data_IF_722945743575
#
_entry.id   IF_722945743575
#
_cell.length_a   1.000
_cell.length_b   1.000
_cell.length_c   1.000
_cell.angle_alpha   90.00
_cell.angle_beta   90.00
_cell.angle_gamma   90.00
#
_symmetry.space_group_name_H-M   'P 1'
#
loop_
_entity.id
_entity.type
_entity.pdbx_description
1 polymer ?
#
# COMPACT_ATOMS: atom_id res chain seq x y z
N UNK A 1 31.99 2.82 31.36
CA UNK A 1 31.56 3.05 30.43
C UNK A 1 31.04 1.97 29.25
N UNK A 2 29.43 2.18 29.99
CA UNK A 2 28.38 1.72 29.03
C UNK A 2 27.85 1.77 27.32
N UNK A 3 28.65 1.36 26.64
CA UNK A 3 27.92 0.74 25.43
C UNK A 3 26.68 0.82 25.24
N UNK A 4 25.58 1.68 24.70
CA UNK A 4 24.18 1.14 24.71
C UNK A 4 24.03 0.61 23.10
N UNK A 5 23.68 -0.79 22.93
CA UNK A 5 23.43 -1.35 22.27
C UNK A 5 22.08 -1.11 21.30
N UNK A 6 21.87 -0.26 20.77
CA UNK A 6 21.01 0.32 19.79
C UNK A 6 20.75 -0.84 19.22
N UNK A 7 19.76 -1.67 18.76
CA UNK A 7 19.60 -2.51 17.86
C UNK A 7 18.94 -1.52 16.58
N UNK A 8 19.52 -1.52 15.77
CA UNK A 8 19.36 -0.46 14.13
C UNK A 8 17.82 -1.11 13.58
N UNK A 9 16.92 -0.05 13.32
CA UNK A 9 15.71 -0.22 12.54
C UNK A 9 16.69 -0.81 11.16
N UNK A 10 16.08 -1.86 10.69
CA UNK A 10 17.07 -2.83 9.51
C UNK A 10 15.60 -3.74 8.94
N UNK A 11 16.18 -3.49 7.46
CA UNK A 11 15.29 -4.16 6.74
C UNK A 11 16.09 -5.81 6.36
N UNK A 12 15.30 -6.61 6.66
CA UNK A 12 15.87 -8.32 6.72
C UNK A 12 16.46 -8.77 5.56
N UNK A 13 15.70 -8.71 4.70
CA UNK A 13 16.03 -9.04 3.20
C UNK A 13 16.36 -7.55 2.36
N UNK A 14 17.54 -7.36 2.65
CA UNK A 14 18.62 -6.27 1.82
C UNK A 14 18.92 -7.21 0.67
N UNK A 15 18.84 -8.35 0.33
CA UNK A 15 19.54 -8.80 -1.05
C UNK A 15 19.44 -9.00 -2.30
N UNK A 16 20.37 -8.57 -3.19
CA UNK A 16 20.59 -8.42 -4.65
C UNK A 16 19.06 -9.31 -5.75
N UNK A 17 18.75 -8.30 -6.12
CA UNK A 17 17.55 -9.06 -7.37
C UNK A 17 18.37 -9.88 -7.86
N UNK A 18 17.73 -11.46 -7.16
CA UNK A 18 18.06 -12.60 -8.28
C UNK A 18 17.87 -13.94 -7.58
N UNK A 19 17.81 -13.69 -6.36
CA UNK A 19 18.04 -15.19 -5.22
C UNK A 19 16.56 -15.04 -4.29
N UNK A 20 15.85 -16.06 -4.53
CA UNK A 20 14.87 -16.75 -3.70
C UNK A 20 15.64 -17.10 -2.82
N UNK A 21 16.03 -16.25 -1.57
CA UNK A 21 16.29 -16.57 -0.62
C UNK A 21 15.17 -16.89 0.41
N UNK A 22 14.85 -18.00 0.69
CA UNK A 22 14.15 -18.21 1.95
C UNK A 22 14.23 -17.46 3.05
N UNK A 23 13.39 -16.42 4.29
CA UNK A 23 13.84 -15.48 4.98
C UNK A 23 14.80 -16.28 6.01
N UNK A 24 15.46 -15.89 6.26
CA UNK A 24 16.44 -16.45 7.59
C UNK A 24 15.89 -16.94 8.09
N UNK A 25 15.79 -18.07 9.20
CA UNK A 25 15.06 -19.05 9.88
C UNK A 25 15.40 -18.01 11.25
N UNK A 26 14.41 -17.37 11.83
CA UNK A 26 14.64 -16.39 12.99
C UNK A 26 13.62 -16.71 13.98
N UNK A 27 14.98 -16.55 15.48
CA UNK A 27 13.91 -17.02 16.69
C UNK A 27 12.35 -16.72 16.69
N UNK A 28 11.60 -17.23 17.06
CA UNK A 28 10.20 -16.79 17.20
C UNK A 28 10.00 -15.39 17.93
N UNK A 29 8.92 -14.55 17.25
CA UNK A 29 8.30 -13.24 17.68
C UNK A 29 7.83 -13.17 19.12
N UNK A 30 8.52 -12.52 20.13
CA UNK A 30 6.92 -13.15 21.28
C UNK A 30 6.89 -11.99 21.00
N UNK A 31 6.28 -11.21 20.76
CA UNK A 31 5.02 -9.69 20.48
C UNK A 31 3.94 -10.32 19.97
N UNK A 32 2.98 -9.74 19.60
CA UNK A 32 1.09 -10.30 19.22
C UNK A 32 1.52 -10.61 18.00
N UNK A 33 1.00 -11.48 17.42
CA UNK A 33 0.97 -11.86 16.24
C UNK A 33 -1.32 -11.74 15.68
N UNK A 34 -0.83 -10.54 14.08
CA UNK A 34 -2.28 -10.43 13.64
C UNK A 34 -2.82 -11.58 13.58
N UNK A 35 -4.05 -11.45 13.72
CA UNK A 35 -4.89 -12.12 12.62
C UNK A 35 -5.45 -11.53 11.42
N UNK A 36 -5.69 -12.29 10.37
CA UNK A 36 -6.23 -11.44 9.13
C UNK A 36 -7.62 -12.53 8.58
N UNK A 37 -8.00 -11.45 8.06
CA UNK A 37 -9.64 -12.02 7.19
C UNK A 37 -9.57 -11.56 6.03
N UNK A 38 -9.79 -11.93 4.95
CA UNK A 38 -9.92 -11.83 3.50
C UNK A 38 -11.06 -11.59 2.98
N UNK A 39 -11.79 -10.78 2.49
CA UNK A 39 -12.61 -10.49 1.91
C UNK A 39 -12.54 -9.84 0.39
N UNK A 40 -13.10 -10.86 -0.08
CA UNK A 40 -13.18 -10.71 -1.99
C UNK A 40 -14.34 -10.06 -2.13
N UNK A 41 -14.08 -8.87 -2.92
CA UNK A 41 -15.70 -8.48 -3.86
C UNK A 41 -15.48 -8.08 -5.16
N UNK A 42 -16.59 -7.74 -6.10
CA UNK A 42 -16.35 -7.62 -7.31
C UNK A 42 -17.39 -6.38 -6.99
N UNK A 43 -16.97 -5.51 -7.86
CA UNK A 43 -17.19 -3.82 -8.06
C UNK A 43 -17.39 -3.88 -9.50
N UNK A 44 -18.83 -3.08 -9.79
CA UNK A 44 -19.38 -2.90 -11.30
C UNK A 44 -18.65 -1.52 -11.47
N UNK A 45 -18.03 -1.25 -12.56
CA UNK A 45 -17.28 -0.34 -13.05
C UNK A 45 -18.80 -0.49 -14.59
N UNK A 46 -18.78 0.89 -14.62
CA UNK A 46 -19.68 1.03 -15.89
C UNK A 46 -19.08 2.33 -16.91
N UNK A 47 -18.52 2.29 -17.87
CA UNK A 47 -17.75 3.12 -18.90
C UNK A 47 -19.37 3.64 -19.66
N UNK A 48 -18.64 5.27 -20.08
CA UNK A 48 -19.95 5.99 -20.80
C UNK A 48 -18.76 6.66 -21.79
N UNK A 49 -19.06 6.59 -23.10
CA UNK A 49 -18.86 6.73 -24.15
C UNK A 49 -19.22 8.00 -24.57
N UNK A 50 -18.42 9.40 -24.81
CA UNK A 50 -19.24 10.68 -25.69
C UNK A 50 -18.72 10.41 -27.50
N UNK A 51 -20.09 9.95 -27.69
CA UNK A 51 -19.49 10.07 -29.71
C UNK A 51 -20.08 11.45 -29.79
N UNK A 52 -18.99 12.28 -30.54
CA UNK A 52 -19.89 13.10 -31.09
C UNK A 52 -19.27 14.59 -30.69
N UNK A 53 -19.05 15.76 -31.65
CA UNK A 53 -19.05 17.00 -30.92
C UNK A 53 -17.49 17.16 -30.34
N UNK A 54 -17.17 18.74 -29.75
CA UNK A 54 -16.10 19.02 -28.85
C UNK A 54 -16.20 18.18 -27.68
N UNK A 55 -16.39 17.00 -27.26
CA UNK A 55 -16.65 16.38 -26.07
C UNK A 55 -16.22 14.84 -26.83
N UNK A 56 -16.11 14.52 -28.21
CA UNK A 56 -15.39 13.43 -28.85
C UNK A 56 -14.39 12.75 -28.10
N UNK A 57 -14.10 11.63 -27.58
CA UNK A 57 -12.85 10.87 -26.59
C UNK A 57 -13.03 11.08 -25.39
N UNK A 58 -13.75 11.28 -24.81
CA UNK A 58 -13.96 11.47 -23.17
C UNK A 58 -14.65 9.84 -22.71
N UNK A 59 -13.69 9.37 -22.38
CA UNK A 59 -14.08 8.16 -21.57
C UNK A 59 -14.85 8.49 -20.22
N UNK A 60 -15.79 7.87 -19.92
CA UNK A 60 -15.90 8.24 -17.92
C UNK A 60 -16.58 6.92 -17.72
N UNK A 61 -15.82 6.68 -16.86
CA UNK A 61 -15.69 5.08 -15.61
C UNK A 61 -16.04 5.28 -14.69
N UNK A 62 -17.29 4.83 -14.05
CA UNK A 62 -17.56 5.32 -12.47
C UNK A 62 -17.87 3.32 -12.31
N UNK A 63 -17.23 3.49 -10.91
CA UNK A 63 -17.47 2.72 -10.06
C UNK A 63 -18.78 2.61 -9.08
N UNK A 64 -19.35 0.92 -9.01
CA UNK A 64 -20.45 1.57 -7.34
C UNK A 64 -19.48 1.03 -6.65
N UNK A 65 -18.57 1.14 -5.90
CA UNK A 65 -17.94 0.88 -5.03
C UNK A 65 -18.28 0.97 -3.23
N UNK A 66 -19.21 2.20 -3.27
CA UNK A 66 -19.84 2.63 -2.03
C UNK A 66 -20.62 1.47 -1.73
N UNK A 67 -21.22 0.86 -2.57
CA UNK A 67 -21.89 -0.61 -1.99
C UNK A 67 -20.97 -1.24 -1.10
N UNK A 68 -19.86 -1.80 -1.26
CA UNK A 68 -19.55 -2.72 -0.14
C UNK A 68 -18.80 -1.84 1.30
N UNK A 69 -18.78 -0.06 1.07
CA UNK A 69 -18.38 0.13 2.30
C UNK A 69 -19.02 -0.41 3.70
N UNK A 70 -20.82 -0.41 3.06
CA UNK A 70 -21.13 -0.51 4.84
C UNK A 70 -20.79 -2.25 5.43
N UNK A 71 -20.23 -2.90 3.83
CA UNK A 71 -19.58 -4.56 4.41
C UNK A 71 -18.76 -4.25 5.45
N UNK A 72 -17.30 -3.32 4.87
CA UNK A 72 -16.69 -3.32 5.56
C UNK A 72 -17.01 -2.67 7.00
N UNK A 73 -17.39 -1.32 7.24
CA UNK A 73 -17.51 -0.96 8.47
C UNK A 73 -18.30 -2.14 9.13
N UNK A 74 -19.10 -3.11 9.18
CA UNK A 74 -19.63 -4.46 9.61
C UNK A 74 -18.53 -4.71 10.11
N UNK A 75 -17.47 -5.03 9.74
CA UNK A 75 -15.81 -5.93 10.28
C UNK A 75 -15.39 -5.52 11.56
N UNK A 76 -15.47 -3.97 11.53
CA UNK A 76 -15.15 -3.34 13.16
C UNK A 76 -16.13 -3.39 14.24
N UNK A 77 -17.31 -3.91 13.85
CA UNK A 77 -18.01 -4.52 15.11
C UNK A 77 -17.30 -5.68 15.75
N UNK A 78 -16.69 -6.29 14.90
CA UNK A 78 -15.70 -7.55 15.41
C UNK A 78 -14.30 -7.17 15.97
N UNK A 79 -14.39 -5.79 16.24
CA UNK A 79 -12.43 -5.69 16.27
C UNK A 79 -12.01 -6.12 15.08
N UNK A 80 -12.47 -6.18 13.84
CA UNK A 80 -11.41 -5.77 12.89
C UNK A 80 -10.90 -4.92 12.48
N UNK A 81 -10.18 -4.26 11.74
CA UNK A 81 -9.43 -3.05 11.24
C UNK A 81 -9.16 -3.52 10.28
N UNK A 82 -9.65 -2.56 9.08
CA UNK A 82 -8.74 -2.79 7.21
C UNK A 82 -7.70 -2.36 7.44
N UNK A 83 -7.01 -3.56 6.95
CA UNK A 83 -5.56 -3.06 6.75
C UNK A 83 -4.88 -2.20 5.52
N UNK A 84 -5.85 -3.35 4.44
CA UNK A 84 -5.39 -2.79 2.89
C UNK A 84 -6.81 -3.11 2.28
N UNK A 85 -6.96 -2.36 0.88
CA UNK A 85 -8.02 -2.69 -0.07
C UNK A 85 -7.86 -2.61 -1.38
N UNK A 86 -7.57 -3.89 -2.00
CA UNK A 86 -7.25 -3.41 -3.59
C UNK A 86 -7.82 -4.27 -4.76
N UNK A 87 -7.39 -3.13 -5.67
CA UNK A 87 -7.81 -3.84 -6.94
C UNK A 87 -7.16 -5.11 -7.58
N UNK A 88 -7.40 -6.41 -7.46
CA UNK A 88 -7.38 -7.38 -8.70
C UNK A 88 -7.29 -7.01 -9.93
N UNK A 89 -6.27 -7.42 -10.37
CA UNK A 89 -5.70 -7.53 -11.60
C UNK A 89 -6.71 -8.16 -12.84
N UNK A 90 -7.76 -9.22 -12.32
CA UNK A 90 -8.60 -9.90 -12.98
C UNK A 90 -9.77 -8.93 -13.38
N UNK A 91 -10.34 -9.19 -14.54
CA UNK A 91 -11.43 -8.29 -15.24
C UNK A 91 -12.74 -9.96 -15.28
N UNK A 92 -13.58 -9.22 -15.35
CA UNK A 92 -14.94 -10.25 -15.72
C UNK A 92 -16.02 -9.12 -16.77
N UNK A 93 -16.44 -9.55 -17.51
CA UNK A 93 -17.46 -8.81 -18.26
C UNK A 93 -18.99 -9.40 -18.13
N UNK A 94 -20.02 -8.75 -17.67
CA UNK A 94 -21.34 -9.02 -17.44
C UNK A 94 -22.17 -9.76 -18.89
N UNK A 95 -21.73 -10.60 -19.52
CA UNK A 95 -21.96 -10.87 -20.74
C UNK A 95 -21.37 -10.16 -21.56
N UNK A 96 -21.50 -10.66 -22.93
CA UNK A 96 -20.77 -10.38 -24.42
C UNK A 96 -21.24 -9.38 -24.88
N UNK A 97 -21.91 -8.03 -24.52
CA UNK A 97 -22.23 -6.46 -24.87
C UNK A 97 -22.64 -6.11 -23.65
N UNK A 98 -22.63 -6.23 -22.76
CA UNK A 98 -22.18 -5.12 -21.41
C UNK A 98 -21.32 -4.28 -21.18
N UNK A 99 -21.55 -3.12 -20.82
CA UNK A 99 -20.73 -1.50 -20.57
C UNK A 99 -20.35 -1.90 -19.41
N UNK A 100 -20.77 -2.74 -18.68
CA UNK A 100 -20.24 -2.91 -16.95
C UNK A 100 -19.36 -3.99 -17.09
N UNK A 101 -18.39 -3.81 -16.48
CA UNK A 101 -17.16 -4.61 -16.06
C UNK A 101 -17.22 -5.21 -14.53
N UNK A 102 -17.06 -6.57 -14.39
CA UNK A 102 -17.26 -6.58 -12.78
C UNK A 102 -15.29 -7.05 -12.52
N UNK A 103 -15.12 -5.53 -11.58
CA UNK A 103 -13.60 -5.96 -11.07
C UNK A 103 -13.22 -6.25 -9.57
N UNK A 104 -12.86 -7.39 -9.80
CA UNK A 104 -12.44 -8.14 -8.73
C UNK A 104 -11.33 -6.88 -7.28
N UNK A 105 -12.21 -7.11 -6.21
CA UNK A 105 -10.98 -6.24 -5.47
C UNK A 105 -11.09 -7.15 -4.22
N UNK A 106 -10.25 -7.05 -3.15
CA UNK A 106 -10.06 -7.84 -2.01
C UNK A 106 -9.65 -7.03 -0.89
N UNK A 107 -10.35 -7.33 0.43
CA UNK A 107 -10.14 -6.27 1.36
C UNK A 107 -9.62 -6.96 2.72
N UNK A 108 -8.29 -6.78 2.89
CA UNK A 108 -7.75 -6.71 3.98
C UNK A 108 -8.01 -6.89 5.36
N UNK A 109 -8.81 -7.47 6.55
CA UNK A 109 -8.69 -6.80 7.67
C UNK A 109 -7.48 -7.40 8.61
N UNK A 110 -7.62 -6.90 10.02
CA UNK A 110 -6.54 -7.64 10.83
C UNK A 110 -7.14 -7.31 12.09
N UNK A 111 -6.97 -7.73 13.24
CA UNK A 111 -6.97 -7.60 14.29
C UNK A 111 -5.94 -8.42 15.40
N UNK A 112 -5.02 -7.67 16.74
CA UNK A 112 -4.61 -7.87 17.74
C UNK A 112 -5.34 -8.71 18.83
N UNK A 113 -4.84 -9.40 19.54
CA UNK A 113 -5.39 -10.63 20.59
C UNK A 113 -6.07 -9.58 21.78
N UNK A 114 -5.67 -8.53 22.10
CA UNK A 114 -5.88 -7.51 22.87
C UNK A 114 -6.35 -6.31 22.92
N UNK A 115 -6.46 -5.18 23.74
CA UNK A 115 -7.92 -4.70 24.07
C UNK A 115 -8.62 -3.89 23.24
N UNK A 116 -9.66 -4.28 23.25
CA UNK A 116 -10.44 -3.60 22.20
C UNK A 116 -10.53 -1.60 22.55
N UNK A 117 -9.68 -0.66 21.68
CA UNK A 117 -10.19 0.34 21.13
C UNK A 117 -11.21 0.20 20.39
N UNK A 118 -11.80 1.39 20.70
CA UNK A 118 -12.69 1.67 19.68
C UNK A 118 -12.34 2.01 18.71
N UNK A 119 -12.94 1.57 17.31
CA UNK A 119 -12.54 2.06 15.74
C UNK A 119 -13.58 2.17 14.72
N UNK A 120 -13.85 3.11 14.16
CA UNK A 120 -14.56 2.64 12.89
C UNK A 120 -13.97 3.21 11.63
N UNK A 121 -14.28 2.77 10.28
CA UNK A 121 -13.87 3.22 9.23
C UNK A 121 -14.57 4.26 8.63
N UNK A 122 -13.61 5.29 8.42
CA UNK A 122 -13.89 6.84 7.42
C UNK A 122 -13.22 6.33 6.20
N UNK A 123 -14.28 6.95 5.05
CA UNK A 123 -13.65 6.74 3.70
C UNK A 123 -14.25 8.08 2.76
N UNK A 124 -12.98 8.81 2.39
CA UNK A 124 -13.00 10.04 1.70
C UNK A 124 -12.47 9.64 0.13
N UNK A 125 -13.74 10.11 -0.63
CA UNK A 125 -13.16 10.60 -1.93
C UNK A 125 -12.48 11.42 -2.37
N UNK A 126 -11.30 11.24 -3.27
CA UNK A 126 -10.38 11.81 -3.53
C UNK A 126 -9.83 11.58 -5.34
N UNK A 127 -9.30 12.73 -5.91
CA UNK A 127 -8.54 12.61 -7.16
C UNK A 127 -7.27 13.09 -6.96
N UNK A 128 -7.11 11.81 -8.19
CA UNK A 128 -4.93 12.34 -8.69
C UNK A 128 -5.28 12.33 -10.20
N UNK A 129 -4.37 13.66 -10.02
CA UNK A 129 -4.15 14.73 -11.36
C UNK A 129 -2.96 14.07 -11.83
N UNK A 130 -2.40 13.92 -12.69
CA UNK A 130 -1.08 14.09 -13.27
C UNK A 130 -0.79 15.37 -14.38
N UNK A 131 0.02 15.85 -14.27
CA UNK A 131 0.38 16.73 -15.49
C UNK A 131 2.23 16.69 -16.16
N UNK A 132 1.88 16.51 -17.57
CA UNK A 132 3.45 16.16 -17.85
C UNK A 132 3.55 17.93 -18.31
N UNK A 133 4.78 18.19 -17.64
CA UNK A 133 5.65 19.68 -18.31
C UNK A 133 6.58 19.26 -19.36
N UNK A 134 6.29 19.72 -20.85
CA UNK A 134 6.64 19.86 -21.76
C UNK A 134 7.86 20.62 -21.97
N UNK A 135 8.64 20.66 -22.82
CA UNK A 135 9.63 22.25 -22.90
C UNK A 135 8.52 22.79 -24.47
N UNK A 136 9.22 23.78 -25.19
CA UNK A 136 8.30 24.29 -26.14
C UNK A 136 8.24 23.64 -27.41
N UNK A 137 8.98 22.04 -27.57
CA UNK A 137 8.54 21.13 -28.12
C UNK A 137 7.88 19.75 -27.33
N UNK A 138 7.06 19.11 -27.72
CA UNK A 138 5.77 18.04 -27.72
C UNK A 138 6.44 16.69 -27.29
N UNK A 139 8.17 16.67 -27.99
CA UNK A 139 8.60 15.49 -28.05
C UNK A 139 9.63 15.09 -27.22
N UNK A 140 9.12 16.22 -25.96
CA UNK A 140 10.52 15.82 -24.94
C UNK A 140 9.63 16.21 -23.71
N UNK A 141 9.05 15.96 -22.56
CA UNK A 141 9.03 16.00 -21.21
C UNK A 141 9.86 16.29 -20.73
N UNK A 142 9.65 17.27 -19.76
CA UNK A 142 10.75 18.19 -19.11
C UNK A 142 10.91 17.18 -17.37
N UNK A 143 9.27 17.09 -16.84
CA UNK A 143 9.05 16.10 -15.91
C UNK A 143 7.43 15.80 -15.37
N UNK A 144 6.82 15.60 -14.81
CA UNK A 144 5.86 15.42 -14.25
C UNK A 144 5.84 15.26 -13.00
N UNK A 145 4.42 16.25 -12.88
CA UNK A 145 3.43 16.45 -11.23
C UNK A 145 2.45 16.06 -11.26
N UNK A 146 2.20 15.25 -10.05
CA UNK A 146 0.93 15.36 -9.60
C UNK A 146 0.22 15.94 -8.98
N UNK A 147 -0.88 15.92 -8.70
CA UNK A 147 -1.47 17.04 -7.35
C UNK A 147 -1.93 16.08 -6.63
N UNK A 148 -1.33 15.86 -5.59
CA UNK A 148 -1.66 15.58 -4.05
C UNK A 148 -1.96 16.46 -3.01
N UNK A 149 -2.53 17.45 -3.13
CA UNK A 149 -3.06 18.88 -2.38
C UNK A 149 -3.89 18.17 -1.47
N UNK A 150 -5.09 17.69 -2.52
CA UNK A 150 -6.50 17.08 -1.13
C UNK A 150 -6.16 15.99 -0.66
N UNK A 151 -5.17 15.14 -1.61
CA UNK A 151 -4.70 13.83 -0.17
C UNK A 151 -4.08 14.49 0.89
N UNK A 152 -2.74 15.48 0.90
CA UNK A 152 -2.01 16.11 2.08
C UNK A 152 -3.60 16.88 2.80
N UNK A 153 -4.31 16.92 2.24
CA UNK A 153 -5.11 17.95 3.16
C UNK A 153 -6.41 16.87 4.01
N UNK A 154 -6.13 15.66 3.27
CA UNK A 154 -7.30 15.15 3.71
C UNK A 154 -6.44 14.40 5.00
N UNK A 155 -5.39 13.54 4.65
CA UNK A 155 -4.73 13.32 5.71
C UNK A 155 -3.70 14.07 6.84
N UNK A 156 -4.16 15.58 6.96
CA UNK A 156 -3.77 16.34 7.75
C UNK A 156 -5.26 16.06 8.86
N UNK A 157 -6.20 16.89 8.10
CA UNK A 157 -7.46 16.78 8.59
C UNK A 157 -8.45 16.17 9.45
N UNK A 158 -8.09 14.46 9.21
CA UNK A 158 -8.63 13.25 10.10
C UNK A 158 -7.29 12.68 11.06
N UNK A 159 -6.34 13.15 10.60
CA UNK A 159 -4.89 12.60 11.60
C UNK A 159 -4.83 13.80 12.77
N UNK A 160 -5.28 15.14 12.66
CA UNK A 160 -5.82 15.92 14.00
C UNK A 160 -6.60 15.58 14.86
N UNK A 161 -7.72 14.73 14.08
CA UNK A 161 -8.93 13.66 15.08
C UNK A 161 -8.61 12.73 15.51
N UNK A 162 -6.89 12.06 15.39
CA UNK A 162 -6.38 10.79 15.85
C UNK A 162 -6.88 9.33 14.56
N UNK A 163 -7.55 10.10 13.85
CA UNK A 163 -7.45 9.53 12.59
C UNK A 163 -6.28 9.02 12.23
N UNK A 164 -6.04 7.46 11.72
CA UNK A 164 -4.71 6.67 10.67
C UNK A 164 -5.25 6.15 9.77
N UNK A 165 -4.20 6.82 8.80
CA UNK A 165 -4.71 6.50 7.16
C UNK A 165 -4.41 5.03 7.27
N UNK A 166 -5.28 4.36 6.51
CA UNK A 166 -4.72 2.77 6.40
C UNK A 166 -4.06 2.50 4.73
N UNK A 167 -5.24 2.83 3.64
CA UNK A 167 -4.72 2.70 2.41
C UNK A 167 -5.20 3.97 1.61
N UNK A 168 -4.72 4.06 0.08
CA UNK A 168 -5.90 4.75 -0.96
C UNK A 168 -5.71 3.54 -1.68
N UNK A 169 -7.02 3.65 -2.60
CA UNK A 169 -6.83 2.33 -3.69
C UNK A 169 -7.69 3.75 -5.40
N UNK A 170 -7.53 3.04 -6.19
CA UNK A 170 -8.09 3.75 -7.38
C UNK A 170 -9.34 2.98 -7.41
N UNK A 171 -10.15 3.94 -7.15
CA UNK A 171 -11.58 3.74 -7.06
C UNK A 171 -12.28 3.72 -8.27
N UNK A 172 -12.01 3.05 -9.60
CA UNK A 172 -12.30 3.26 -11.13
C UNK A 172 -13.24 4.34 -11.31
N UNK A 173 -13.17 5.76 -10.76
CA UNK A 173 -13.67 6.56 -11.42
C UNK A 173 -12.53 7.29 -12.11
N UNK A 174 -12.25 7.35 -13.57
CA UNK A 174 -11.40 7.40 -14.40
C UNK A 174 -12.17 8.40 -15.79
N UNK A 175 -11.33 9.42 -15.80
CA UNK A 175 -11.96 10.51 -16.93
C UNK A 175 -10.72 10.75 -17.89
N UNK A 176 -11.10 10.31 -18.70
CA UNK A 176 -10.02 10.32 -19.68
C UNK A 176 -10.34 11.74 -20.88
N UNK A 177 -9.19 12.70 -20.44
CA UNK A 177 -8.77 14.10 -21.04
C UNK A 177 -8.90 13.69 -22.22
N UNK A 178 -9.91 14.34 -22.98
CA UNK A 178 -9.54 13.39 -24.70
C UNK A 178 -8.78 14.10 -26.05
N UNK A 179 -8.66 13.61 -26.85
CA UNK A 179 -7.26 13.81 -27.61
C UNK A 179 -6.53 15.34 -27.87
N UNK A 180 -6.95 16.52 -27.10
CA UNK A 180 -6.47 17.87 -27.25
C UNK A 180 -6.12 17.97 -26.00
N UNK A 181 -6.61 17.56 -25.27
CA UNK A 181 -6.32 17.56 -23.49
C UNK A 181 -4.91 16.48 -23.75
N UNK A 182 -5.03 15.48 -23.95
CA UNK A 182 -3.40 14.78 -23.79
C UNK A 182 -2.19 15.59 -24.67
N UNK A 183 -2.42 16.08 -25.74
CA UNK A 183 -1.52 16.79 -26.51
C UNK A 183 -1.20 18.04 -25.83
N UNK A 184 -1.76 18.41 -24.77
CA UNK A 184 -1.71 19.86 -23.71
C UNK A 184 -0.54 18.86 -22.54
N UNK A 185 -0.89 17.72 -22.09
CA UNK A 185 0.18 17.00 -21.42
C UNK A 185 -1.05 16.64 -19.71
N UNK A 186 -1.74 16.78 -20.19
CA UNK A 186 -3.07 16.42 -19.48
C UNK A 186 -3.20 15.14 -18.85
N UNK A 187 -2.96 14.34 -18.33
CA UNK A 187 -2.94 12.89 -17.54
C UNK A 187 -4.35 12.42 -17.71
N UNK A 188 -5.12 11.81 -17.41
CA UNK A 188 -6.24 11.41 -17.13
C UNK A 188 -6.57 11.37 -15.38
N UNK A 189 -7.55 11.93 -15.22
CA UNK A 189 -7.76 11.79 -13.51
C UNK A 189 -8.71 10.84 -13.28
N UNK A 190 -7.62 10.66 -12.05
CA UNK A 190 -7.62 9.05 -11.32
C UNK A 190 -8.33 9.48 -10.03
N UNK A 191 -9.51 9.19 -9.68
CA UNK A 191 -10.02 8.72 -8.78
C UNK A 191 -9.78 7.77 -7.92
N UNK A 192 -9.65 7.98 -6.67
CA UNK A 192 -9.25 7.29 -5.76
C UNK A 192 -9.89 7.71 -4.11
N UNK A 193 -10.00 6.60 -3.59
CA UNK A 193 -10.68 6.64 -2.01
C UNK A 193 -9.76 6.38 -1.13
N UNK A 194 -9.53 7.08 -0.08
CA UNK A 194 -9.05 7.10 0.91
C UNK A 194 -9.62 6.76 2.73
N UNK A 195 -8.97 5.39 2.64
CA UNK A 195 -9.46 4.90 3.84
C UNK A 195 -8.62 5.34 5.47
N UNK A 196 -9.65 5.40 6.44
CA UNK A 196 -8.73 5.92 8.04
C UNK A 196 -9.49 5.21 8.99
N UNK A 197 -8.39 5.18 9.30
CA UNK A 197 -9.73 4.21 10.98
C UNK A 197 -8.90 5.49 12.03
N UNK A 198 -10.17 5.66 12.26
CA UNK A 198 -11.08 6.54 13.26
C UNK A 198 -11.25 6.38 14.29
N UNK A 199 -10.88 6.81 15.76
CA UNK A 199 -11.03 6.09 16.95
C UNK A 199 -12.21 6.73 17.35
N UNK A 200 -12.83 5.94 18.49
CA UNK A 200 -14.06 6.13 19.10
C UNK A 200 -13.39 6.58 20.13
N UNK A 201 -12.19 6.01 21.18
CA UNK A 201 -12.13 5.85 22.07
C UNK A 201 -11.70 7.68 22.70
N UNK A 202 -11.57 8.00 23.81
CA UNK A 202 -11.16 9.08 24.53
C UNK A 202 -9.23 9.60 24.55
N UNK A 203 -9.12 10.37 24.21
CA UNK A 203 -7.62 10.75 23.80
C UNK A 203 -6.57 10.10 22.84
N UNK A 204 -7.23 10.06 21.91
CA UNK A 204 -6.32 8.62 20.77
C UNK A 204 -4.49 9.55 20.64
N UNK A 205 -3.94 8.37 20.49
CA UNK A 205 -2.78 9.18 19.89
C UNK A 205 -2.58 9.79 18.18
N UNK A 206 -1.95 11.12 18.56
CA UNK A 206 -2.50 11.67 17.15
C UNK A 206 -1.07 11.25 16.33
N UNK A 207 -1.04 11.43 15.39
CA UNK A 207 -0.01 10.57 14.12
C UNK A 207 0.83 11.95 13.15
N UNK A 208 1.80 11.92 13.01
CA UNK A 208 1.90 12.99 11.59
C UNK A 208 2.41 12.15 10.73
N UNK A 209 2.51 12.53 9.55
CA UNK A 209 2.81 12.10 8.24
C UNK A 209 3.81 12.56 7.68
N UNK A 210 4.61 11.93 7.44
CA UNK A 210 5.83 12.07 5.58
C UNK A 210 5.40 11.69 4.80
N UNK A 211 5.48 11.93 3.79
CA UNK A 211 5.69 11.88 2.35
C UNK A 211 6.56 11.71 1.42
N UNK A 212 7.14 10.49 0.31
CA UNK A 212 8.05 10.76 -0.49
C UNK A 212 8.05 9.94 -1.57
N UNK A 213 8.53 10.87 -2.35
CA UNK A 213 7.95 10.07 -3.87
C UNK A 213 9.97 9.85 -4.53
N UNK A 214 10.00 8.25 -5.04
CA UNK A 214 10.82 7.68 -5.31
C UNK A 214 10.03 7.11 -7.08
N UNK A 215 11.41 7.74 -7.44
CA UNK A 215 11.15 7.27 -9.15
C UNK A 215 11.52 5.63 -9.52
N UNK A 216 10.71 5.30 -10.10
CA UNK A 216 10.65 3.88 -10.45
C UNK A 216 11.05 4.15 -12.23
N UNK A 217 12.53 2.82 -12.68
CA UNK A 217 12.22 2.87 -14.12
C UNK A 217 11.93 1.73 -14.48
N UNK A 218 11.27 1.83 -15.37
CA UNK A 218 10.62 0.66 -16.23
C UNK A 218 11.40 0.50 -17.83
N UNK A 219 11.43 -0.67 -18.06
CA UNK A 219 12.91 -1.03 -19.28
C UNK A 219 11.37 -2.18 -19.79
N UNK A 220 11.59 -1.73 -21.08
CA UNK A 220 10.77 -2.88 -22.04
C UNK A 220 12.04 -3.77 -22.59
N UNK A 221 12.07 -4.99 -22.36
CA UNK A 221 12.86 -5.88 -22.69
C UNK A 221 12.40 -6.52 -24.49
N UNK A 222 13.10 -7.32 -24.91
CA UNK A 222 12.86 -7.74 -26.54
C UNK A 222 11.94 -8.96 -26.28
N UNK A 223 10.92 -9.43 -26.17
CA UNK A 223 9.61 -10.36 -26.00
C UNK A 223 8.65 -9.92 -25.19
N UNK A 224 8.78 -8.39 -25.24
CA UNK A 224 7.74 -7.28 -24.25
C UNK A 224 7.45 -7.66 -22.89
N UNK A 225 8.71 -8.09 -22.35
CA UNK A 225 8.76 -7.98 -21.09
C UNK A 225 9.24 -7.18 -20.50
N UNK A 226 8.72 -6.35 -19.45
CA UNK A 226 8.77 -5.27 -18.60
C UNK A 226 9.96 -5.31 -17.60
N UNK A 227 10.87 -4.70 -17.34
CA UNK A 227 11.68 -5.14 -15.85
C UNK A 227 11.49 -3.41 -15.00
N UNK A 228 11.50 -3.75 -13.65
CA UNK A 228 11.53 -2.35 -13.14
C UNK A 228 12.59 -2.58 -12.26
N UNK A 229 13.55 -1.43 -12.04
CA UNK A 229 14.07 -0.85 -11.08
C UNK A 229 13.94 -0.27 -10.01
N UNK A 230 14.12 -0.52 -8.74
CA UNK A 230 13.66 0.00 -7.57
C UNK A 230 14.78 -0.03 -6.15
N UNK A 231 15.10 0.18 -5.34
CA UNK A 231 16.03 -0.28 -4.52
C UNK A 231 14.61 -0.24 -3.09
N UNK A 232 13.84 -0.89 -2.75
CA UNK A 232 12.88 -1.00 -2.19
C UNK A 232 13.39 -1.07 -0.48
N UNK A 233 14.50 -1.55 -0.53
CA UNK A 233 15.58 -1.91 0.95
C UNK A 233 15.89 -0.68 1.65
N UNK A 234 16.52 0.14 0.58
CA UNK A 234 17.09 1.36 0.88
C UNK A 234 16.05 2.09 1.05
N UNK A 235 14.95 2.39 0.31
CA UNK A 235 13.74 3.42 0.42
C UNK A 235 13.30 3.27 1.74
N UNK A 236 12.98 1.91 2.38
CA UNK A 236 12.22 1.23 3.78
C UNK A 236 13.05 1.40 4.61
N UNK A 237 14.56 1.24 4.55
CA UNK A 237 14.95 1.19 6.01
C UNK A 237 15.68 2.45 6.33
N UNK A 238 16.01 3.61 5.09
CA UNK A 238 15.93 5.12 6.06
C UNK A 238 14.70 5.75 6.71
N UNK A 239 13.81 5.13 6.41
CA UNK A 239 12.37 5.77 7.55
C UNK A 239 12.28 4.80 8.90
N UNK A 240 12.68 3.56 8.78
CA UNK A 240 12.57 2.38 9.60
C UNK A 240 13.73 3.00 10.86
N UNK A 241 14.87 2.92 10.63
CA UNK A 241 15.86 3.62 11.33
C UNK A 241 15.44 5.00 11.65
N UNK A 242 14.58 5.48 11.53
CA UNK A 242 14.03 7.00 12.32
C UNK A 242 12.88 6.76 13.27
N UNK A 243 12.67 5.52 13.74
CA UNK A 243 11.00 5.54 13.95
C UNK A 243 9.96 5.24 13.01
N UNK A 244 9.71 5.30 11.89
CA UNK A 244 8.52 6.03 11.12
C UNK A 244 8.19 4.38 10.73
N UNK A 245 6.60 4.29 10.78
CA UNK A 245 6.20 3.15 9.92
C UNK A 245 5.59 3.41 8.89
N UNK A 246 5.75 2.34 7.83
CA UNK A 246 5.09 2.03 6.68
C UNK A 246 4.01 2.39 6.76
N UNK A 247 2.70 3.38 5.92
CA UNK A 247 1.51 2.91 5.86
C UNK A 247 0.91 2.22 4.49
N UNK A 248 1.40 3.32 3.39
CA UNK A 248 0.64 2.93 2.24
C UNK A 248 1.89 3.06 0.90
N UNK A 249 2.04 2.47 -0.26
CA UNK A 249 2.66 3.10 -1.02
C UNK A 249 1.97 2.40 -2.41
N UNK A 250 1.48 3.99 -3.31
CA UNK A 250 0.91 3.82 -4.41
C UNK A 250 1.92 4.28 -5.31
N UNK A 251 1.23 3.54 -6.82
CA UNK A 251 2.07 4.32 -8.04
C UNK A 251 1.25 5.62 -8.46
N UNK A 252 1.74 6.86 -8.65
CA UNK A 252 0.66 7.91 -9.10
C UNK A 252 0.31 7.58 -10.53
N UNK A 253 0.35 7.09 -11.22
CA UNK A 253 0.63 6.47 -12.81
C UNK A 253 1.01 7.51 -14.06
N UNK A 254 2.01 8.19 -13.47
CA UNK A 254 2.74 9.60 -13.65
C UNK A 254 3.60 8.76 -14.88
N UNK A 255 3.06 8.08 -15.69
CA UNK A 255 3.86 7.35 -16.83
C UNK A 255 4.10 8.62 -18.14
N UNK A 256 5.71 8.70 -18.08
CA UNK A 256 6.49 9.63 -18.85
C UNK A 256 7.29 8.16 -20.09
N UNK A 257 6.74 7.92 -20.99
CA UNK A 257 7.25 7.51 -22.18
C UNK A 257 9.27 8.25 -22.30
N UNK A 258 10.29 7.53 -22.34
CA UNK A 258 11.75 8.26 -22.58
C UNK A 258 11.49 8.55 -23.96
N UNK A 259 12.53 9.31 -24.03
CA UNK A 259 13.30 9.47 -25.88
C UNK A 259 12.27 8.61 -26.94
N UNK A 260 12.37 8.99 -27.76
CA UNK A 260 11.49 8.02 -28.78
C UNK A 260 12.54 6.94 -28.81
N UNK A 261 11.99 5.65 -29.28
CA UNK A 261 12.39 4.48 -29.58
C UNK A 261 13.13 3.89 -27.86
N UNK A 262 12.86 4.29 -27.03
CA UNK A 262 14.19 4.06 -25.92
C UNK A 262 13.26 2.53 -25.06
N UNK A 263 12.18 2.35 -25.05
CA UNK A 263 11.59 1.19 -24.50
C UNK A 263 11.47 1.34 -23.30
N UNK A 264 11.49 2.60 -22.63
CA UNK A 264 11.91 3.16 -20.76
C UNK A 264 10.62 4.05 -20.40
N UNK A 265 10.30 3.49 -19.38
CA UNK A 265 9.11 4.17 -19.07
C UNK A 265 9.74 4.98 -17.44
N UNK A 266 9.34 6.26 -17.44
CA UNK A 266 9.71 6.37 -16.04
C UNK A 266 8.23 6.67 -14.93
N UNK A 267 7.78 6.22 -13.73
CA UNK A 267 7.15 6.60 -12.86
C UNK A 267 7.51 7.09 -11.98
N UNK A 268 6.33 7.05 -10.68
CA UNK A 268 6.73 7.50 -9.25
C UNK A 268 6.11 7.11 -8.32
N UNK A 269 6.92 6.02 -7.26
CA UNK A 269 5.83 5.36 -6.27
C UNK A 269 6.00 6.78 -5.19
N UNK A 270 4.23 6.95 -4.45
CA UNK A 270 4.58 7.42 -3.12
C UNK A 270 4.72 6.95 -2.37
N UNK A 271 5.18 7.34 -1.42
CA UNK A 271 5.38 6.42 -0.23
C UNK A 271 4.95 6.86 1.19
N UNK A 272 3.88 6.54 1.64
CA UNK A 272 3.51 7.27 3.12
C UNK A 272 3.81 6.43 4.53
N UNK A 273 4.54 7.49 5.19
CA UNK A 273 5.46 7.17 6.74
C UNK A 273 3.99 7.88 7.74
N UNK A 274 3.83 7.31 8.58
CA UNK A 274 3.26 7.61 9.81
C UNK A 274 4.13 7.67 11.05
N UNK A 275 4.23 8.18 11.90
CA UNK A 275 4.95 8.59 13.10
C UNK A 275 4.07 9.52 14.55
N UNK A 276 3.96 8.72 15.51
CA UNK A 276 3.41 9.45 16.93
C UNK A 276 3.77 11.20 16.83
N UNK A 277 3.21 12.22 16.97
CA UNK A 277 3.54 13.35 16.84
C UNK A 277 3.89 13.96 18.19
N UNK A 278 3.86 13.26 19.30
CA UNK A 278 4.93 13.13 20.32
C UNK A 278 6.09 12.99 20.11
N UNK A 279 6.65 12.33 18.88
CA UNK A 279 8.15 11.37 18.92
C UNK A 279 8.33 11.83 17.26
N UNK A 280 7.53 13.14 17.20
CA UNK A 280 8.78 13.26 15.79
C UNK A 280 9.78 13.44 15.39
N UNK A 281 10.73 13.90 16.42
CA UNK A 281 12.19 14.50 16.73
C UNK A 281 12.47 13.04 16.98
N UNK A 282 12.22 11.98 17.55
CA UNK A 282 12.72 11.15 18.15
C UNK A 282 13.44 9.85 17.56
N UNK A 283 15.19 9.90 16.90
CA UNK A 283 15.28 9.27 16.31
C UNK A 283 15.21 7.69 16.13
N UNK A 284 14.84 7.72 17.47
CA UNK A 284 14.89 6.30 18.09
C UNK A 284 14.16 4.65 16.90
N UNK A 285 14.91 3.77 16.61
CA UNK A 285 14.09 2.80 15.70
C UNK A 285 12.96 2.56 16.50
N UNK A 286 12.14 1.99 15.96
CA UNK A 286 10.98 1.52 16.68
C UNK A 286 10.52 0.30 15.90
N UNK A 287 10.41 0.08 14.63
CA UNK A 287 10.31 -0.85 13.13
C UNK A 287 11.52 -1.29 12.72
N UNK A 288 11.36 -2.80 12.80
CA UNK A 288 11.90 -3.37 11.94
C UNK A 288 10.96 -3.77 10.28
N UNK A 289 11.78 -4.11 8.98
CA UNK A 289 10.96 -4.31 8.10
C UNK A 289 11.59 -5.40 7.03
N UNK A 290 10.79 -5.88 6.05
CA UNK A 290 11.01 -6.72 5.49
C UNK A 290 10.17 -6.71 4.01
N UNK A 291 10.11 -7.48 3.02
CA UNK A 291 9.41 -7.60 1.77
C UNK A 291 9.49 -9.33 1.15
N UNK A 292 8.33 -9.43 0.48
CA UNK A 292 8.52 -10.24 -0.30
C UNK A 292 8.26 -10.29 -1.66
N UNK A 293 9.10 -10.45 -2.64
CA UNK A 293 8.27 -10.66 -3.98
C UNK A 293 7.44 -11.76 -4.67
N UNK A 294 6.42 -11.44 -4.94
CA UNK A 294 5.41 -12.32 -5.02
C UNK A 294 4.86 -11.93 -7.07
N UNK A 295 4.94 -12.95 -8.07
CA UNK A 295 4.43 -13.10 -8.99
C UNK A 295 2.97 -13.96 -9.43
N UNK A 296 2.59 -13.14 -9.29
CA UNK A 296 1.25 -13.53 -10.20
C UNK A 296 0.75 -13.81 -11.60
N UNK A 297 0.49 -14.97 -11.68
CA UNK A 297 0.06 -15.13 -13.14
C UNK A 297 -1.38 -14.98 -13.75
N UNK A 298 -1.32 -13.91 -14.60
CA UNK A 298 -2.72 -13.68 -15.22
C UNK A 298 -2.96 -14.56 -16.39
N UNK A 299 -4.22 -14.86 -16.79
CA UNK A 299 -4.98 -15.62 -18.10
C UNK A 299 -5.87 -14.69 -18.47
N UNK A 300 -5.60 -14.35 -20.17
CA UNK A 300 -6.54 -13.91 -20.90
C UNK A 300 -7.19 -14.91 -21.58
N UNK A 301 -8.91 -14.81 -20.82
CA UNK A 301 -9.67 -15.73 -21.83
C UNK A 301 -10.39 -15.43 -23.08
N UNK A 302 -11.06 -15.85 -23.54
CA UNK A 302 -11.97 -15.68 -24.85
C UNK A 302 -13.12 -14.58 -23.77
N UNK A 303 -13.72 -13.54 -24.76
CA UNK A 303 -14.11 -12.76 -24.50
C UNK A 303 -13.79 -11.48 -23.75
N UNK A 304 -12.61 -11.03 -23.44
CA UNK A 304 -11.75 -10.28 -22.42
C UNK A 304 -11.82 -10.52 -21.01
N UNK A 305 -11.82 -11.91 -20.38
CA UNK A 305 -12.14 -12.24 -19.40
C UNK A 305 -10.61 -12.38 -18.98
N UNK A 306 -9.90 -11.77 -17.90
CA UNK A 306 -8.53 -12.00 -17.17
C UNK A 306 -8.82 -12.29 -16.08
N UNK A 307 -8.18 -13.89 -15.72
CA UNK A 307 -8.22 -14.74 -14.58
C UNK A 307 -6.42 -14.76 -14.34
N UNK A 308 -6.36 -14.65 -12.79
CA UNK A 308 -5.33 -15.33 -11.85
C UNK A 308 -5.48 -15.29 -10.87
N UNK A 309 -4.68 -16.50 -10.36
CA UNK A 309 -4.22 -17.00 -8.83
C UNK A 309 -3.01 -16.00 -8.12
N UNK A 310 -3.86 -15.42 -7.13
CA UNK A 310 -3.03 -14.37 -6.19
C UNK A 310 -2.32 -14.67 -5.23
N UNK A 311 -2.64 -16.08 -4.54
CA UNK A 311 -2.08 -17.01 -3.66
C UNK A 311 -1.14 -16.17 -2.53
N UNK A 312 -1.39 -14.78 -1.95
CA UNK A 312 -0.67 -14.18 -1.12
C UNK A 312 -0.96 -14.58 0.32
N UNK A 313 -2.49 -14.91 0.64
CA UNK A 313 -3.21 -14.92 1.64
C UNK A 313 -2.53 -16.00 2.77
N UNK A 314 -1.93 -16.72 1.83
CA UNK A 314 -1.45 -18.10 2.59
C UNK A 314 0.10 -17.52 3.26
N UNK A 315 0.83 -16.41 2.47
CA UNK A 315 2.06 -15.91 2.97
C UNK A 315 2.08 -14.98 3.49
N UNK A 316 0.80 -14.18 3.58
CA UNK A 316 0.18 -13.17 4.74
C UNK A 316 0.30 -13.82 5.91
N UNK A 317 -0.33 -15.23 6.31
CA UNK A 317 -0.90 -15.95 7.13
C UNK A 317 0.59 -16.55 7.61
N UNK A 318 1.22 -17.14 6.83
CA UNK A 318 2.82 -17.72 7.39
C UNK A 318 3.71 -15.93 8.06
N UNK A 319 4.05 -15.18 7.06
CA UNK A 319 4.45 -13.45 8.25
C UNK A 319 3.72 -13.41 8.96
N UNK A 320 2.39 -13.45 9.62
CA UNK A 320 1.83 -12.81 10.72
C UNK A 320 2.20 -14.08 11.91
N UNK A 321 2.31 -15.29 11.39
CA UNK A 321 2.92 -16.12 12.56
C UNK A 321 4.53 -16.39 13.23
N UNK A 322 4.95 -15.62 12.48
CA UNK A 322 6.40 -15.35 12.99
C UNK A 322 6.29 -13.10 13.59
N UNK A 323 4.89 -12.76 13.60
CA UNK A 323 5.25 -11.49 14.17
C UNK A 323 4.97 -10.67 13.61
N UNK A 324 5.48 -10.61 12.08
CA UNK A 324 5.14 -9.76 10.91
C UNK A 324 4.12 -9.54 11.04
N UNK A 325 3.61 -7.88 10.50
CA UNK A 325 2.44 -7.25 10.12
C UNK A 325 2.50 -6.79 8.93
N UNK A 326 1.94 -7.25 7.60
CA UNK A 326 1.65 -6.35 6.73
C UNK A 326 1.48 -4.77 6.64
N UNK A 327 1.97 -4.29 6.03
CA UNK A 327 2.29 -2.97 6.08
C UNK A 327 1.30 -2.48 4.02
N UNK A 328 2.07 -3.13 3.38
CA UNK A 328 0.80 -2.81 1.76
C UNK A 328 1.21 -3.93 1.38
N UNK A 329 0.48 -4.17 -0.10
CA UNK A 329 0.88 -4.66 -1.53
C UNK A 329 0.95 -3.54 -2.69
N UNK A 330 2.48 -3.77 -2.56
CA UNK A 330 2.37 -2.61 -3.58
C UNK A 330 2.65 -3.88 -4.94
N UNK A 331 1.33 -3.27 -6.39
CA UNK A 331 1.65 -3.91 -7.89
C UNK A 331 2.56 -3.12 -8.50
N UNK A 332 3.83 -3.84 -8.86
CA UNK A 332 5.03 -2.90 -9.41
C UNK A 332 4.70 -3.00 -10.91
N UNK A 333 5.35 -2.46 -12.02
CA UNK A 333 4.83 -2.53 -13.42
C UNK A 333 5.65 -3.17 -14.03
N UNK A 334 6.39 -4.02 -13.06
CA UNK A 334 7.47 -5.24 -13.53
C UNK A 334 6.38 -6.30 -14.35
N UNK A 335 6.12 -6.88 -15.44
CA UNK A 335 5.65 -7.77 -16.08
C UNK A 335 6.51 -8.42 -16.92
N UNK A 336 6.36 -10.17 -16.96
CA UNK A 336 6.83 -11.29 -17.71
C UNK A 336 6.03 -11.98 -18.46
N UNK A 337 6.13 -11.83 -20.08
CA UNK A 337 5.02 -12.69 -20.89
C UNK A 337 5.53 -14.07 -20.74
N UNK A 338 4.90 -14.93 -20.70
CA UNK A 338 5.32 -16.64 -20.60
C UNK A 338 4.27 -17.56 -20.96
N UNK A 339 3.85 -16.83 -22.51
CA UNK A 339 3.05 -17.61 -23.56
C UNK A 339 2.04 -16.88 -24.02
N UNK A 340 1.16 -17.63 -24.83
CA UNK A 340 0.12 -17.24 -25.64
C UNK A 340 -1.23 -16.70 -24.56
N UNK A 341 -1.41 -15.73 -24.66
CA UNK A 341 -2.33 -14.83 -23.50
C UNK A 341 -2.00 -14.99 -22.18
N UNK A 342 -0.96 -15.12 -21.94
CA UNK A 342 0.21 -14.96 -20.33
C UNK A 342 0.98 -13.96 -20.20
N UNK A 343 0.85 -13.87 -18.62
CA UNK A 343 1.65 -12.55 -18.44
C UNK A 343 1.88 -13.08 -16.83
N UNK A 344 2.94 -13.01 -16.17
CA UNK A 344 2.93 -13.15 -14.86
C UNK A 344 3.50 -11.47 -14.30
N UNK A 345 2.49 -11.14 -13.12
CA UNK A 345 2.82 -9.63 -12.62
C UNK A 345 3.78 -9.57 -11.30
N UNK A 346 4.39 -8.73 -11.42
CA UNK A 346 5.55 -8.71 -9.88
C UNK A 346 4.68 -7.97 -8.70
N UNK A 347 4.26 -8.39 -7.80
CA UNK A 347 4.27 -7.44 -6.45
C UNK A 347 4.97 -7.56 -5.73
N UNK A 348 5.20 -6.88 -4.79
CA UNK A 348 5.83 -6.66 -3.39
C UNK A 348 4.83 -6.04 -2.33
N UNK A 349 5.18 -7.36 -1.46
CA UNK A 349 4.24 -7.07 -0.28
C UNK A 349 5.08 -6.77 0.90
N UNK A 350 5.05 -5.67 1.56
CA UNK A 350 5.83 -5.24 2.51
C UNK A 350 5.35 -5.69 3.52
N UNK A 351 6.09 -5.81 5.05
CA UNK A 351 5.91 -6.64 6.23
C UNK A 351 7.01 -5.68 6.97
N UNK A 352 5.99 -5.41 8.25
CA UNK A 352 6.54 -4.19 9.34
C UNK A 352 6.56 -4.87 11.12
N UNK A 353 7.29 -4.78 11.85
CA UNK A 353 6.86 -5.20 13.30
C UNK A 353 7.64 -4.68 14.03
N UNK A 354 7.05 -4.21 15.05
CA UNK A 354 8.03 -3.86 16.67
C UNK A 354 9.54 -4.36 16.66
N UNK A 355 10.35 -3.12 16.89
CA UNK A 355 11.67 -3.58 18.08
C UNK A 355 11.51 -3.97 19.49
N UNK A 356 11.41 -4.92 19.74
CA UNK A 356 11.04 -5.15 21.25
C UNK A 356 12.59 -4.82 21.59
N UNK A 357 12.28 -4.17 22.78
CA UNK A 357 13.55 -3.75 23.86
C UNK A 357 13.52 -4.96 24.50
N UNK A 358 14.83 -5.64 25.16
CA UNK A 358 15.03 -6.57 26.16
C UNK A 358 14.39 -6.18 27.72
N UNK A 359 14.51 -4.59 27.76
CA UNK A 359 14.31 -4.04 29.07
C UNK A 359 12.53 -4.82 29.76
N UNK A 360 11.82 -4.93 28.90
CA UNK A 360 10.79 -4.97 28.97
C UNK A 360 10.56 -6.63 29.83
N UNK A 361 11.22 -7.25 29.24
CA UNK A 361 11.37 -9.11 29.28
C UNK A 361 12.41 -9.26 30.82
N UNK A 362 12.82 -8.34 31.86
CA UNK A 362 13.55 -8.55 32.84
C UNK A 362 12.76 -7.77 34.07
N UNK A 363 11.62 -7.80 33.72
CA UNK A 363 10.24 -7.07 34.57
C UNK A 363 9.91 -7.91 35.23
N UNK A 364 9.39 -9.07 35.01
CA UNK A 364 8.69 -10.13 35.43
C UNK A 364 9.40 -11.67 36.25
N UNK A 365 10.29 -11.48 37.38
CA UNK A 365 11.14 -11.95 38.18
C UNK A 365 11.32 -11.10 39.33
N UNK A 366 10.95 -11.19 40.46
CA UNK A 366 11.16 -10.49 41.22
C UNK A 366 10.36 -9.30 42.21
N UNK A 367 8.96 -9.58 42.69
CA UNK A 367 8.20 -8.89 44.05
C UNK A 367 8.91 -9.87 44.71
N UNK A 368 10.30 -9.39 45.14
CA UNK A 368 10.90 -9.10 46.62
C UNK A 368 9.93 -8.92 47.83
N UNK A 369 8.98 -10.00 48.49
CA UNK A 369 7.90 -9.60 48.83
C UNK A 369 9.00 -8.75 50.37
N UNK A 370 8.48 -7.82 51.20
CA UNK A 370 9.16 -7.20 51.80
C UNK A 370 9.27 -8.02 53.02
N UNK A 371 10.50 -7.48 53.70
CA UNK A 371 10.63 -8.77 54.89
C UNK A 371 9.89 -8.82 56.08
N UNK A 372 9.40 -9.78 57.05
CA UNK A 372 8.43 -10.08 57.82
C UNK A 372 8.60 -9.03 58.82
N UNK A 373 8.02 -8.02 59.62
CA UNK A 373 7.93 -7.58 60.67
C UNK A 373 8.51 -8.07 61.74
N UNK A 374 8.47 -9.21 61.88
CA UNK A 374 9.10 -10.56 63.11
C UNK A 374 10.93 -9.54 63.05
N UNK A 375 11.46 -9.59 62.09
CA UNK A 375 13.16 -9.17 62.36
C UNK A 375 13.42 -8.02 62.88
N UNK A 376 12.20 -7.40 63.61
CA UNK A 376 13.06 -6.52 64.70
C UNK A 376 12.82 -6.53 65.88
N UNK A 377 13.15 -7.51 66.19
CA UNK A 377 13.08 -7.99 67.71
C UNK A 377 14.06 -9.00 67.80
N UNK A 378 15.62 -8.41 68.02
CA UNK A 378 16.76 -9.06 68.82
C UNK A 378 17.84 -8.26 69.30
#
# INVERSE_FOLDING_TARGET
MGGSNSKDGHVINGGNPGTSKTLPEEPPYPGPSPEYRFINTEIANTGRYTLGGAGAGKEIISSNIDSVYPMFAGHYNENFRLMSFYKTPMIRREGMFSSTILIPYQAIFYRYPHPNEGWRLEIEKSAIEGKVDYNHSFINPQGISTDSSHLIQSIARHSEQGGRLICMEETGQHIAKGFSAGLSGHIPTVGVDIFFDMPTHPNPEIYTYQMTTIPITARGKFGGEIAADCDWATHLGQFLSQGWRLVEIFLDNSLVVGKAFSGTVYMNAVWIFEKPMSRVNDPTPVYQGTFIEHFVTIKGGLGGKISGNFDWDQKINEMANNGWELACILKTPEQRICGFAKAKLKFIIFFQRKILSEEASGATGGYDKPPSYDSLKG
#
